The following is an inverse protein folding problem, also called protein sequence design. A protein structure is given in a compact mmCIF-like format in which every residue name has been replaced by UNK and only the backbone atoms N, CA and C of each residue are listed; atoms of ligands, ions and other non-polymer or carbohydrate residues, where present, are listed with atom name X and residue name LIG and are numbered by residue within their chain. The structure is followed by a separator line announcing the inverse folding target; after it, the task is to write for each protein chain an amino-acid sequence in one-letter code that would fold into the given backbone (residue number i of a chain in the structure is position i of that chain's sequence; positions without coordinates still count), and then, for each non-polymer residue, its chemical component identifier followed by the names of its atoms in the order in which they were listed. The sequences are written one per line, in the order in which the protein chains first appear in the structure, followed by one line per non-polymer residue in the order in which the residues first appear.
data_IF_021403422975
#
_entry.id   IF_021403422975
#
_cell.length_a   1.000
_cell.length_b   1.000
_cell.length_c   1.000
_cell.angle_alpha   90.00
_cell.angle_beta   90.00
_cell.angle_gamma   90.00
#
_symmetry.space_group_name_H-M   'P 1'
#
loop_
_entity.id
_entity.type
_entity.pdbx_description
1 polymer ?
#
# COMPACT_ATOMS: atom_id res chain seq x y z
N UNK A 1 7.22 -6.94 -4.79
CA UNK A 1 6.29 -7.17 -3.27
C UNK A 1 5.85 -5.35 -3.25
N UNK A 2 4.78 -5.26 -2.71
CA UNK A 2 4.57 -3.87 -1.90
C UNK A 2 5.19 -3.02 -1.67
N UNK A 3 5.04 -4.16 -0.14
CA UNK A 3 6.24 -3.46 1.11
C UNK A 3 7.57 -2.64 0.17
N UNK A 4 8.34 -3.28 -0.68
CA UNK A 4 9.14 -2.69 -1.34
C UNK A 4 8.80 -1.24 -1.65
N UNK A 5 8.31 -0.83 -2.48
CA UNK A 5 7.43 0.19 -2.88
C UNK A 5 6.93 1.02 -2.24
N UNK A 6 6.91 0.88 -0.41
CA UNK A 6 6.01 2.04 0.79
C UNK A 6 7.54 2.25 0.88
N UNK A 7 8.28 1.63 1.04
CA UNK A 7 9.80 1.90 1.97
C UNK A 7 11.17 2.05 0.82
N UNK A 8 11.32 1.68 -0.16
CA UNK A 8 12.43 1.81 -0.87
C UNK A 8 12.70 3.64 -1.45
N UNK A 9 12.00 4.11 -1.37
CA UNK A 9 11.97 5.73 -1.27
C UNK A 9 12.54 6.34 -0.25
N UNK A 10 12.11 5.75 1.21
CA UNK A 10 12.98 6.19 2.55
C UNK A 10 14.67 5.85 2.06
N UNK A 11 14.56 4.23 1.37
CA UNK A 11 15.86 3.98 2.07
C UNK A 11 16.88 4.42 1.20
N UNK A 12 16.48 4.99 -0.31
CA UNK A 12 17.22 5.44 -1.40
C UNK A 12 17.42 6.97 -1.17
N UNK A 13 16.86 7.87 -0.45
CA UNK A 13 17.09 9.01 -0.26
C UNK A 13 17.43 9.40 1.00
N UNK A 14 17.47 8.45 2.03
CA UNK A 14 18.41 9.07 3.41
C UNK A 14 19.89 9.46 3.08
N UNK A 15 20.28 10.90 3.40
CA UNK A 15 21.73 11.10 3.47
C UNK A 15 23.00 10.13 3.44
N UNK A 16 23.67 10.00 2.62
CA UNK A 16 24.58 8.37 2.50
C UNK A 16 26.15 9.10 2.85
N UNK A 17 26.28 10.33 3.83
CA UNK A 17 27.21 10.78 4.35
C UNK A 17 26.49 10.42 6.04
N UNK A 18 25.54 10.70 6.37
CA UNK A 18 25.24 10.43 7.87
C UNK A 18 24.85 9.15 7.73
N UNK A 19 23.82 8.20 7.14
CA UNK A 19 23.23 6.85 7.59
C UNK A 19 24.15 6.18 5.94
N UNK A 20 24.98 4.24 6.92
CA UNK A 20 25.58 3.63 6.41
C UNK A 20 24.44 2.24 6.34
N UNK A 21 23.13 2.63 5.14
CA UNK A 21 22.43 1.56 5.31
C UNK A 21 22.51 0.53 4.17
N UNK A 22 22.09 -0.51 4.87
CA UNK A 22 22.25 -2.33 4.16
C UNK A 22 20.97 -2.72 3.62
N UNK A 23 20.80 -3.54 2.71
CA UNK A 23 19.92 -4.14 2.99
C UNK A 23 19.84 -5.59 3.36
N UNK A 24 18.54 -6.08 4.32
CA UNK A 24 18.80 -7.63 4.25
C UNK A 24 17.98 -8.53 3.38
N UNK A 25 18.64 -9.47 2.85
CA UNK A 25 17.57 -9.85 1.35
C UNK A 25 17.98 -11.05 1.64
N UNK A 26 16.67 -12.17 1.66
CA UNK A 26 16.32 -13.84 1.99
C UNK A 26 16.60 -14.03 0.71
N UNK A 27 17.73 -14.59 -0.20
CA UNK A 27 18.06 -15.37 -1.28
C UNK A 27 19.34 -15.79 -1.23
N UNK A 28 20.20 -16.66 -1.94
CA UNK A 28 20.96 -16.98 -1.89
C UNK A 28 22.24 -16.56 -2.41
N UNK A 29 23.42 -16.17 -2.14
CA UNK A 29 23.81 -15.24 -2.80
C UNK A 29 24.72 -15.52 -3.89
N UNK A 30 25.11 -17.10 -4.14
CA UNK A 30 25.48 -17.72 -5.51
C UNK A 30 24.39 -17.62 -6.46
N UNK A 31 23.24 -18.07 -6.26
CA UNK A 31 22.44 -17.77 -7.11
C UNK A 31 21.19 -16.55 -7.32
N UNK A 32 22.06 -15.33 -6.68
CA UNK A 32 21.94 -13.91 -6.83
C UNK A 32 22.09 -13.42 -8.47
N UNK A 33 20.88 -12.59 -8.80
CA UNK A 33 21.41 -12.24 -10.13
C UNK A 33 20.53 -11.12 -10.25
N UNK A 34 20.77 -9.80 -10.23
CA UNK A 34 19.67 -8.67 -9.99
C UNK A 34 18.98 -9.03 -11.91
N UNK A 35 19.68 -9.16 -12.29
CA UNK A 35 19.07 -8.81 -13.93
C UNK A 35 17.56 -9.98 -13.72
N UNK A 36 17.37 -10.76 -12.86
CA UNK A 36 16.20 -11.90 -12.62
C UNK A 36 15.28 -10.32 -12.45
N UNK A 37 15.26 -9.53 -11.91
CA UNK A 37 14.29 -8.62 -11.22
C UNK A 37 13.51 -7.63 -12.32
N UNK A 38 12.48 -6.68 -11.93
CA UNK A 38 11.97 -5.82 -12.95
C UNK A 38 13.02 -5.01 -13.09
N UNK A 39 13.06 -4.15 -14.00
CA UNK A 39 13.87 -2.52 -14.10
C UNK A 39 13.81 -1.99 -13.21
N UNK A 40 12.46 -1.22 -12.43
CA UNK A 40 12.29 -0.75 -11.17
C UNK A 40 13.23 -1.07 -9.76
N UNK A 41 12.97 -2.58 -10.04
CA UNK A 41 13.80 -2.93 -8.95
C UNK A 41 15.57 -3.19 -9.24
N UNK A 42 15.21 -3.90 -10.44
CA UNK A 42 17.15 -3.04 -10.27
C UNK A 42 17.73 -1.97 -9.58
N UNK A 43 17.02 -0.81 -10.64
CA UNK A 43 17.55 0.16 -10.42
C UNK A 43 17.46 0.89 -8.82
N UNK A 44 16.57 0.23 -7.95
CA UNK A 44 16.94 0.61 -6.62
C UNK A 44 18.23 -0.36 -5.67
N UNK A 45 18.02 -1.27 -6.04
CA UNK A 45 19.31 -2.11 -5.41
C UNK A 45 20.19 -2.23 -6.03
N UNK A 46 20.93 -1.97 -7.29
CA UNK A 46 22.01 -2.19 -8.25
C UNK A 46 23.10 -1.17 -7.36
N UNK A 47 23.07 -0.24 -6.57
CA UNK A 47 23.94 0.63 -5.54
C UNK A 47 24.59 -0.17 -4.55
N UNK A 48 23.55 -0.73 -3.92
CA UNK A 48 23.77 -2.03 -2.73
C UNK A 48 24.42 -2.98 -2.72
N UNK A 49 23.99 -3.44 -4.02
CA UNK A 49 25.04 -4.57 -4.79
C UNK A 49 26.19 -4.61 -5.01
N UNK A 50 26.35 -3.41 -5.96
CA UNK A 50 27.94 -2.74 -6.29
C UNK A 50 28.79 -2.81 -4.85
N UNK A 51 28.06 -1.50 -3.90
CA UNK A 51 29.50 -1.89 -2.88
C UNK A 51 28.89 -2.66 -1.89
N UNK A 52 28.76 -3.82 -2.51
CA UNK A 52 28.36 -4.76 -1.18
C UNK A 52 27.92 -4.31 -0.34
N UNK A 53 26.55 -3.99 -0.19
CA UNK A 53 25.54 -3.48 1.55
C UNK A 53 24.48 -4.31 1.06
N UNK A 54 24.35 -5.37 0.23
CA UNK A 54 23.38 -6.52 0.46
C UNK A 54 23.87 -7.71 1.58
N UNK A 55 23.03 -7.78 2.48
CA UNK A 55 23.21 -8.96 3.37
C UNK A 55 22.55 -10.10 2.87
N UNK A 56 23.13 -11.27 2.43
CA UNK A 56 22.34 -12.36 2.01
C UNK A 56 22.34 -13.38 3.11
N UNK A 57 20.69 -13.20 3.09
CA UNK A 57 19.88 -14.63 4.48
C UNK A 57 19.80 -15.43 3.67
N UNK A 58 19.81 -16.75 4.43
CA UNK A 58 19.25 -18.30 4.24
C UNK A 58 18.17 -18.37 4.90
N UNK A 59 18.01 -19.90 4.58
CA UNK A 59 17.02 -20.44 5.53
C UNK A 59 17.25 -20.84 7.23
N UNK A 60 18.58 -20.69 7.53
CA UNK A 60 18.82 -20.82 8.83
C UNK A 60 18.90 -19.76 9.67
N UNK A 61 18.13 -19.69 10.35
CA UNK A 61 18.06 -18.74 11.39
C UNK A 61 18.90 -18.08 12.15
N UNK A 62 19.82 -19.47 12.82
CA UNK A 62 20.98 -18.59 13.78
C UNK A 62 22.21 -18.29 12.57
N UNK A 63 22.12 -18.70 11.95
CA UNK A 63 23.31 -17.68 10.88
C UNK A 63 23.38 -16.85 10.51
N UNK A 64 21.65 -16.45 9.96
CA UNK A 64 21.30 -15.53 10.08
C UNK A 64 21.68 -14.36 11.30
N UNK A 65 21.44 -14.71 11.95
CA UNK A 65 21.15 -13.92 13.68
C UNK A 65 22.93 -13.44 13.57
N UNK A 66 23.71 -14.53 13.45
CA UNK A 66 24.83 -14.07 14.23
C UNK A 66 25.76 -13.75 12.65
N UNK A 67 25.29 -13.65 11.21
CA UNK A 67 25.54 -12.96 10.06
C UNK A 67 25.16 -11.26 10.85
N UNK A 68 24.12 -10.97 11.43
CA UNK A 68 23.61 -9.46 11.66
C UNK A 68 24.17 -9.05 12.57
N UNK A 69 24.46 -9.81 13.87
CA UNK A 69 25.09 -9.35 14.57
C UNK A 69 26.57 -9.24 14.69
N UNK A 70 27.38 -9.71 14.10
CA UNK A 70 28.35 -9.13 13.51
C UNK A 70 28.72 -7.83 12.70
N UNK A 71 27.85 -7.35 11.95
CA UNK A 71 27.61 -5.99 11.27
C UNK A 71 27.58 -5.15 12.62
N UNK A 72 27.42 -5.37 13.55
CA UNK A 72 26.77 -4.31 14.92
C UNK A 72 26.06 -3.18 14.39
N UNK A 73 24.88 -3.17 13.93
CA UNK A 73 23.93 -2.07 13.85
C UNK A 73 23.54 -1.25 14.53
N UNK A 74 22.92 0.30 14.62
CA UNK A 74 23.02 0.77 15.30
C UNK A 74 21.39 0.80 15.90
N UNK A 75 20.44 0.22 14.40
CA UNK A 75 18.97 0.45 14.34
C UNK A 75 18.93 -0.57 12.81
N UNK A 76 17.90 -1.34 13.29
CA UNK A 76 17.48 -2.33 12.06
C UNK A 76 15.42 -2.30 11.73
N UNK A 77 15.21 -2.08 10.73
CA UNK A 77 14.59 -1.50 10.48
C UNK A 77 13.69 -2.80 9.67
N UNK A 78 12.53 -3.20 10.01
CA UNK A 78 11.47 -4.51 9.83
C UNK A 78 10.14 -3.93 8.70
N UNK A 79 10.23 -3.62 7.62
CA UNK A 79 9.11 -3.19 7.02
C UNK A 79 7.72 -3.67 7.04
N UNK A 80 7.63 -5.24 7.32
CA UNK A 80 6.72 -5.53 7.18
C UNK A 80 6.46 -7.05 7.93
N UNK A 81 6.45 -6.58 9.46
CA UNK A 81 6.58 -7.91 10.15
C UNK A 81 5.04 -8.72 10.23
N UNK A 82 5.34 -9.73 10.62
CA UNK A 82 3.87 -10.70 9.73
C UNK A 82 3.70 -10.73 8.56
N UNK A 83 4.34 -10.35 7.80
CA UNK A 83 4.25 -10.79 6.08
C UNK A 83 4.86 -11.81 5.37
N UNK A 84 6.39 -12.27 6.46
CA UNK A 84 7.34 -13.15 5.72
C UNK A 84 7.58 -13.72 7.22
N UNK A 85 7.69 -15.02 7.29
CA UNK A 85 7.63 -16.11 8.22
C UNK A 85 9.08 -15.34 8.79
N UNK A 86 10.03 -15.66 7.46
CA UNK A 86 11.83 -15.84 7.95
C UNK A 86 12.10 -14.65 8.57
N UNK A 87 11.51 -13.21 8.35
CA UNK A 87 11.44 -11.77 9.15
C UNK A 87 11.32 -11.87 10.37
N UNK A 88 9.97 -12.37 10.74
CA UNK A 88 9.49 -12.43 11.96
C UNK A 88 9.92 -13.43 12.69
N UNK A 89 10.28 -14.60 12.21
CA UNK A 89 10.99 -15.48 13.38
C UNK A 89 12.88 -14.55 13.67
N UNK A 90 13.20 -13.48 12.40
CA UNK A 90 14.54 -13.30 12.69
C UNK A 90 14.31 -12.48 14.11
N UNK A 91 13.26 -11.72 13.81
CA UNK A 91 12.93 -10.36 14.56
C UNK A 91 12.60 -10.80 15.95
N UNK A 92 12.76 -11.62 16.44
CA UNK A 92 12.29 -12.31 17.74
C UNK A 92 14.06 -12.22 18.65
N UNK A 93 15.10 -12.04 17.84
CA UNK A 93 16.32 -11.90 18.75
C UNK A 93 16.45 -10.55 18.60
N UNK A 94 16.93 -9.90 19.53
CA UNK A 94 17.44 -8.53 19.80
C UNK A 94 19.13 -8.14 18.68
N UNK A 95 18.76 -7.84 17.93
CA UNK A 95 20.18 -8.00 16.77
C UNK A 95 20.78 -6.63 16.62
N UNK A 96 20.03 -5.53 17.28
CA UNK A 96 20.63 -4.02 16.98
C UNK A 96 20.24 -3.77 18.43
N UNK A 97 20.72 -2.63 19.13
CA UNK A 97 19.99 -1.70 20.21
C UNK A 97 18.74 -0.93 20.00
N UNK A 98 18.56 -0.69 18.80
CA UNK A 98 17.20 -0.24 18.72
C UNK A 98 16.78 -1.10 17.05
N UNK A 99 15.18 -2.00 17.33
CA UNK A 99 14.75 -2.43 16.37
C UNK A 99 13.00 -1.95 16.17
N UNK A 100 13.33 -1.32 14.97
CA UNK A 100 11.84 -0.51 14.81
C UNK A 100 11.11 -1.34 13.50
N UNK A 101 9.73 -1.52 13.79
CA UNK A 101 8.87 -2.14 12.57
C UNK A 101 7.47 -0.90 12.18
N UNK A 102 6.89 -0.75 11.13
CA UNK A 102 6.13 -0.39 10.62
C UNK A 102 4.93 -0.49 9.99
N UNK A 103 3.85 0.03 9.02
CA UNK A 103 2.49 -0.48 8.70
C UNK A 103 2.47 -1.17 7.64
N UNK A 104 4.16 -1.90 7.03
CA UNK A 104 4.10 -3.03 5.98
C UNK A 104 2.82 -3.69 6.39
N UNK A 105 2.77 -4.14 7.07
CA UNK A 105 2.10 -5.25 7.62
C UNK A 105 1.49 -4.18 8.80
N UNK A 106 -0.03 -4.18 8.70
CA UNK A 106 -0.77 -2.79 9.40
C UNK A 106 -0.63 -2.97 11.03
N UNK A 107 -0.73 -4.19 11.43
CA UNK A 107 -0.89 -4.78 12.88
C UNK A 107 0.55 -4.66 13.68
N UNK A 108 0.12 -4.42 15.13
CA UNK A 108 1.28 -4.29 16.13
C UNK A 108 2.08 -5.73 15.65
N UNK A 109 3.09 -5.96 15.97
CA UNK A 109 4.08 -7.32 15.94
C UNK A 109 3.56 -7.74 17.12
N UNK A 110 3.61 -7.33 18.58
CA UNK A 110 3.54 -8.09 19.42
C UNK A 110 5.10 -8.78 20.02
N UNK A 111 5.91 -7.89 19.11
CA UNK A 111 7.29 -8.59 19.42
C UNK A 111 7.97 -8.09 20.60
N UNK A 112 8.56 -8.47 21.41
CA UNK A 112 9.04 -7.65 22.92
C UNK A 112 10.82 -7.43 22.22
N UNK A 113 11.18 -7.79 21.46
CA UNK A 113 12.32 -7.18 20.47
C UNK A 113 12.38 -6.39 19.64
N UNK A 114 10.91 -5.89 19.58
CA UNK A 114 10.81 -4.63 18.85
C UNK A 114 10.66 -3.23 19.49
N UNK A 115 11.28 -2.24 19.52
CA UNK A 115 10.95 -1.33 20.20
C UNK A 115 10.05 0.01 19.99
N UNK A 116 9.68 0.30 18.76
CA UNK A 116 9.31 1.14 18.31
C UNK A 116 8.09 0.91 16.97
N UNK A 117 6.89 0.96 16.77
CA UNK A 117 6.34 1.11 15.65
C UNK A 117 5.72 2.40 14.86
N UNK A 118 6.51 2.76 13.69
CA UNK A 118 6.39 4.10 13.23
C UNK A 118 5.05 4.22 12.37
N UNK A 119 3.95 4.90 12.42
CA UNK A 119 3.30 5.88 12.36
C UNK A 119 2.65 6.80 11.83
N UNK A 120 1.58 7.28 11.77
CA UNK A 120 1.49 8.68 10.60
C UNK A 120 0.55 9.15 11.92
N UNK A 121 0.06 11.01 12.11
CA UNK A 121 -0.86 11.34 12.83
C UNK A 121 -1.96 11.27 11.57
N UNK A 122 -2.25 11.01 10.58
CA UNK A 122 -2.39 11.32 9.33
C UNK A 122 -3.39 9.96 9.18
N UNK A 123 -3.62 8.67 9.83
CA UNK A 123 -3.45 7.36 10.35
C UNK A 123 -4.24 7.10 11.41
N UNK A 124 -3.87 7.78 12.28
CA UNK A 124 -4.09 7.62 14.05
C UNK A 124 -5.27 8.95 14.16
N UNK A 125 -5.94 8.47 15.26
CA UNK A 125 -6.85 9.76 15.83
C UNK A 125 -6.09 10.00 16.82
N UNK A 126 -5.28 11.79 16.92
CA UNK A 126 -4.77 12.39 17.66
C UNK A 126 -5.40 12.50 18.77
N UNK A 127 -6.26 12.58 19.05
CA UNK A 127 -7.38 12.70 20.20
C UNK A 127 -7.53 11.98 20.98
N UNK A 128 -6.94 10.85 21.49
CA UNK A 128 -6.83 9.72 22.08
C UNK A 128 -5.38 9.18 22.04
N UNK A 129 -4.60 9.57 22.37
CA UNK A 129 -3.11 9.19 22.75
C UNK A 129 -2.85 7.76 23.73
N UNK A 130 -3.75 7.65 24.43
CA UNK A 130 -3.76 6.63 25.41
C UNK A 130 -4.23 5.14 24.36
N UNK A 131 -5.84 5.62 23.91
CA UNK A 131 -5.88 4.22 23.06
C UNK A 131 -4.98 4.07 21.57
N UNK A 132 -4.29 4.99 21.53
CA UNK A 132 -2.98 4.63 19.98
C UNK A 132 -2.28 3.65 20.61
N UNK A 133 -1.74 4.49 22.11
CA UNK A 133 -0.69 3.12 22.51
C UNK A 133 -0.63 2.04 23.48
N UNK A 134 -2.07 1.73 23.38
CA UNK A 134 -3.13 0.30 23.71
C UNK A 134 -3.66 -0.57 22.64
N UNK A 135 -2.76 0.12 21.02
CA UNK A 135 -3.30 -0.81 19.71
C UNK A 135 -1.80 -1.12 19.10
N UNK A 136 -0.55 -1.25 20.35
CA UNK A 136 0.87 -0.81 19.87
C UNK A 136 1.22 -2.07 21.14
N UNK A 137 1.76 -3.27 21.11
CA UNK A 137 2.71 -3.50 22.06
C UNK A 137 4.12 -3.03 21.69
N UNK A 138 4.46 -2.20 20.81
CA UNK A 138 5.71 -1.47 21.00
C UNK A 138 5.31 0.10 20.98
N UNK A 139 6.20 0.81 21.15
CA UNK A 139 5.99 2.40 21.66
C UNK A 139 5.72 2.84 20.40
N UNK A 140 4.33 3.20 19.95
CA UNK A 140 3.96 3.97 18.77
C UNK A 140 4.74 5.61 18.78
N UNK A 141 5.32 5.58 17.43
CA UNK A 141 5.81 7.51 16.98
C UNK A 141 4.97 7.66 16.12
N UNK A 142 4.41 8.68 15.95
CA UNK A 142 3.59 9.42 14.99
C UNK A 142 4.34 10.11 14.20
N UNK A 143 4.58 9.94 12.96
CA UNK A 143 5.10 11.33 11.95
C UNK A 143 4.19 12.24 12.02
N UNK A 144 4.62 13.44 11.78
CA UNK A 144 3.74 14.50 11.23
C UNK A 144 3.30 14.03 9.42
N UNK A 145 4.30 13.49 8.54
CA UNK A 145 4.63 13.43 7.34
C UNK A 145 3.69 11.75 7.11
N UNK A 146 3.15 11.23 5.75
CA UNK A 146 2.65 9.69 5.95
C UNK A 146 3.67 8.76 6.31
N UNK A 147 4.62 8.98 6.77
CA UNK A 147 5.90 8.06 7.23
C UNK A 147 6.04 6.93 6.20
N UNK A 148 6.09 7.62 4.75
CA UNK A 148 6.67 6.83 3.35
C UNK A 148 6.97 7.92 2.42
N UNK A 149 7.88 7.63 2.14
CA UNK A 149 8.31 8.28 0.31
C UNK A 149 7.73 7.50 -0.47
N UNK A 150 6.76 7.57 -1.07
CA UNK A 150 6.09 7.02 -2.28
C UNK A 150 6.43 7.24 -3.25
N UNK A 151 6.85 6.92 -4.68
CA UNK A 151 7.08 6.93 -5.85
C UNK A 151 6.13 7.10 -6.83
N UNK A 152 5.47 7.41 -7.41
CA UNK A 152 4.43 7.71 -8.20
C UNK A 152 4.75 6.78 -9.08
N UNK A 153 3.80 5.49 -9.23
CA UNK A 153 3.53 4.45 -10.29
C UNK A 153 4.00 4.55 -11.34
N UNK A 154 3.02 5.79 -12.07
CA UNK A 154 3.29 5.93 -13.22
C UNK A 154 4.81 6.71 -13.76
N UNK A 155 5.46 8.03 -12.93
CA UNK A 155 6.46 8.30 -13.11
C UNK A 155 7.48 7.10 -13.03
N UNK A 156 7.30 5.98 -12.35
CA UNK A 156 8.82 5.00 -12.45
C UNK A 156 8.38 3.98 -13.54
N UNK A 157 7.29 3.70 -13.90
CA UNK A 157 7.02 3.19 -15.15
C UNK A 157 7.43 3.97 -16.38
N UNK A 158 7.67 4.99 -16.41
CA UNK A 158 7.95 5.81 -17.74
C UNK A 158 9.31 6.15 -17.45
N UNK A 159 10.20 6.00 -16.86
CA UNK A 159 11.50 6.09 -16.30
C UNK A 159 12.20 4.98 -16.74
N UNK A 160 11.97 4.04 -16.06
CA UNK A 160 12.34 2.27 -15.62
C UNK A 160 11.68 1.20 -16.59
N UNK A 161 10.84 1.46 -17.32
CA UNK A 161 9.84 0.76 -17.92
C UNK A 161 9.82 1.09 -19.69
N UNK A 162 9.21 2.09 -19.93
CA UNK A 162 9.05 2.34 -20.97
C UNK A 162 8.48 3.90 -21.20
N UNK A 163 9.05 5.32 -21.67
CA UNK A 163 8.84 6.40 -21.32
C UNK A 163 7.20 6.44 -21.79
N UNK A 164 6.37 5.93 -22.82
CA UNK A 164 5.64 6.00 -23.93
C UNK A 164 4.84 4.48 -23.24
N UNK A 165 4.72 3.75 -22.22
CA UNK A 165 4.18 2.44 -22.26
C UNK A 165 2.25 2.61 -21.17
N UNK A 166 1.96 4.40 -21.29
CA UNK A 166 0.77 3.99 -21.20
C UNK A 166 -0.38 4.51 -23.17
N UNK A 167 0.78 4.42 -23.94
CA UNK A 167 -0.15 4.57 -24.83
C UNK A 167 -0.48 3.18 -25.32
N UNK A 168 0.22 2.18 -25.14
CA UNK A 168 0.00 0.84 -24.81
C UNK A 168 -1.53 0.64 -23.97
N UNK A 169 -2.10 1.45 -22.99
CA UNK A 169 -3.13 1.04 -22.18
C UNK A 169 -4.82 0.80 -23.33
N UNK A 170 -4.72 0.06 -23.01
CA UNK A 170 -6.26 -0.66 -23.70
C UNK A 170 -7.48 0.68 -23.10
N UNK A 171 -8.71 0.43 -24.23
CA UNK A 171 -9.96 1.18 -23.77
C UNK A 171 -10.60 0.76 -23.22
N UNK A 172 -11.83 1.37 -22.34
CA UNK A 172 -12.95 0.16 -22.29
C UNK A 172 -13.41 -0.44 -23.51
N UNK A 173 -13.26 -0.03 -24.47
CA UNK A 173 -13.94 -1.06 -25.65
C UNK A 173 -13.07 -2.38 -26.07
N UNK A 174 -11.95 -2.11 -25.25
CA UNK A 174 -10.78 -3.39 -25.93
C UNK A 174 -10.78 -4.02 -24.34
N UNK A 175 -11.69 -3.58 -23.57
CA UNK A 175 -12.00 -4.72 -22.25
C UNK A 175 -13.28 -5.35 -22.55
N UNK A 176 -14.33 -4.83 -23.64
CA UNK A 176 -15.22 -5.56 -23.75
C UNK A 176 -16.51 -4.51 -23.24
N UNK A 177 -16.50 -3.34 -23.15
CA UNK A 177 -17.02 -2.10 -22.39
C UNK A 177 -17.61 -1.22 -23.34
N UNK A 178 -18.70 -0.76 -22.97
CA UNK A 178 -18.89 0.66 -24.13
C UNK A 178 -18.57 1.87 -23.25
N UNK A 179 -18.11 2.53 -24.19
CA UNK A 179 -17.84 3.87 -23.54
C UNK A 179 -18.77 4.80 -22.63
N UNK A 180 -19.67 4.34 -22.62
CA UNK A 180 -20.93 4.76 -21.62
C UNK A 180 -21.17 4.09 -20.64
N UNK A 181 -20.24 2.87 -20.43
CA UNK A 181 -20.29 2.25 -19.30
C UNK A 181 -19.37 2.87 -18.28
N UNK A 182 -20.07 2.20 -16.94
CA UNK A 182 -19.87 2.55 -15.74
C UNK A 182 -18.58 1.82 -14.65
N UNK A 183 -17.18 1.97 -14.63
CA UNK A 183 -16.73 0.83 -14.47
C UNK A 183 -16.21 1.53 -12.95
N UNK A 184 -16.35 0.42 -11.84
CA UNK A 184 -16.48 0.30 -10.43
C UNK A 184 -15.06 -0.54 -10.21
N UNK A 185 -13.73 0.22 -9.88
CA UNK A 185 -12.84 -0.60 -9.67
C UNK A 185 -12.90 -0.98 -7.91
N UNK A 186 -12.96 -2.84 -7.69
CA UNK A 186 -12.52 -3.12 -6.35
C UNK A 186 -11.43 -3.82 -6.60
N UNK A 187 -10.28 -3.42 -6.82
CA UNK A 187 -8.72 -4.17 -7.15
C UNK A 187 -8.14 -4.54 -5.99
N UNK A 188 -8.83 -5.10 -5.24
CA UNK A 188 -8.16 -5.42 -3.92
C UNK A 188 -8.43 -7.20 -3.69
N UNK A 189 -7.02 -7.42 -3.07
CA UNK A 189 -7.14 -9.11 -2.44
C UNK A 189 -8.39 -9.72 -1.60
N UNK A 190 -8.84 -10.32 -2.74
CA UNK A 190 -10.40 -11.48 -2.42
C UNK A 190 -10.61 -11.67 -0.67
N UNK A 191 -9.32 -11.70 -0.03
CA UNK A 191 -9.89 -11.98 1.71
C UNK A 191 -9.89 -10.86 2.24
N UNK A 192 -9.78 -9.59 2.11
CA UNK A 192 -10.51 -8.35 2.51
C UNK A 192 -12.05 -7.77 1.69
N UNK A 193 -12.50 -9.11 1.13
CA UNK A 193 -13.93 -8.95 0.89
C UNK A 193 -14.84 -9.76 1.39
N UNK A 194 -15.64 -9.57 2.49
CA UNK A 194 -16.49 -10.28 3.20
C UNK A 194 -18.20 -10.20 3.22
N UNK A 195 -18.47 -10.66 4.01
CA UNK A 195 -20.12 -11.08 3.41
C UNK A 195 -20.94 -9.59 3.84
N UNK A 196 -20.42 -8.26 4.89
CA UNK A 196 -21.11 -7.37 4.83
C UNK A 196 -20.53 -6.42 3.70
N UNK A 197 -19.74 -6.22 3.11
CA UNK A 197 -19.46 -5.56 2.33
C UNK A 197 -20.16 -6.04 0.89
N UNK A 198 -19.96 -7.41 0.46
CA UNK A 198 -21.07 -7.71 -0.64
C UNK A 198 -21.99 -7.82 -0.44
N UNK A 199 -22.80 -7.48 0.52
CA UNK A 199 -24.25 -6.86 0.94
C UNK A 199 -24.14 -5.47 0.57
N UNK A 200 -23.49 -4.79 0.50
CA UNK A 200 -23.16 -3.41 -0.10
C UNK A 200 -22.97 -3.31 -2.00
N UNK A 201 -22.19 -3.99 -1.93
CA UNK A 201 -21.95 -4.07 -2.99
C UNK A 201 -23.16 -4.87 -3.85
N UNK A 202 -24.10 -6.17 -3.41
CA UNK A 202 -25.50 -6.37 -4.02
C UNK A 202 -26.19 -5.24 -3.89
N UNK A 203 -26.77 -4.60 -3.26
CA UNK A 203 -27.07 -2.75 -2.96
C UNK A 203 -26.77 -2.31 -4.35
N UNK A 204 -25.45 -2.37 -4.66
CA UNK A 204 -25.24 -1.00 -5.65
C UNK A 204 -25.49 -1.51 -7.01
N UNK A 205 -25.69 -2.87 -7.13
CA UNK A 205 -26.04 -3.62 -8.42
C UNK A 205 -27.21 -3.62 -8.83
N UNK A 206 -28.42 -3.86 -7.34
CA UNK A 206 -29.73 -3.81 -7.46
C UNK A 206 -30.25 -2.67 -7.72
N UNK A 207 -29.60 -1.53 -7.35
CA UNK A 207 -30.01 -0.16 -7.48
C UNK A 207 -30.25 0.66 -8.84
N UNK A 208 -29.05 0.06 -9.75
CA UNK A 208 -28.46 0.55 -10.90
C UNK A 208 -28.60 -0.13 -12.08
N UNK A 209 -28.42 0.70 -12.90
CA UNK A 209 -28.37 0.38 -14.40
C UNK A 209 -27.62 -0.86 -15.18
N UNK A 210 -27.54 -1.48 -16.04
CA UNK A 210 -26.94 -2.39 -16.35
C UNK A 210 -25.68 -2.30 -16.74
N UNK A 211 -25.36 -0.81 -17.19
CA UNK A 211 -23.85 -0.35 -17.53
C UNK A 211 -23.18 -0.09 -16.25
N UNK A 212 -24.16 -0.14 -15.66
CA UNK A 212 -22.80 -0.44 -14.09
C UNK A 212 -22.06 -1.86 -14.29
N UNK A 213 -20.95 -1.70 -13.69
CA UNK A 213 -19.76 -2.80 -13.69
C UNK A 213 -18.95 -2.68 -12.63
N UNK A 214 -18.34 -3.93 -11.89
CA UNK A 214 -17.82 -3.87 -10.66
C UNK A 214 -16.74 -4.87 -11.18
N UNK A 215 -14.85 -4.34 -10.95
CA UNK A 215 -14.12 -5.07 -11.32
C UNK A 215 -13.26 -5.50 -9.82
N UNK A 216 -12.98 -6.29 -10.67
CA UNK A 216 -12.00 -7.13 -9.38
C UNK A 216 -10.74 -7.73 -10.02
N UNK A 217 -9.53 -7.24 -9.27
CA UNK A 217 -8.26 -8.07 -9.44
C UNK A 217 -8.37 -10.05 -8.81
N UNK A 218 -7.89 -10.86 -9.94
CA UNK A 218 -8.03 -11.96 -9.31
C UNK A 218 -6.28 -12.22 -9.80
N UNK A 219 -5.83 -11.75 -9.06
CA UNK A 219 -4.40 -12.13 -8.63
C UNK A 219 -3.56 -13.34 -7.79
N UNK A 220 -5.20 -14.11 -7.17
CA UNK A 220 -4.02 -15.18 -6.59
C UNK A 220 -5.01 -16.61 -6.64
N UNK A 221 -5.01 -17.68 -6.15
CA UNK A 221 -5.14 -19.25 -6.34
C UNK A 221 -6.54 -19.40 -5.22
N UNK A 222 -6.85 -18.65 -4.56
CA UNK A 222 -7.89 -18.76 -3.22
C UNK A 222 -9.25 -18.38 -4.03
N UNK A 223 -9.17 -18.05 -5.02
CA UNK A 223 -10.24 -16.84 -5.33
C UNK A 223 -11.32 -17.79 -5.96
N UNK A 224 -11.11 -19.48 -6.01
CA UNK A 224 -12.12 -20.24 -6.39
C UNK A 224 -13.56 -20.01 -5.65
N UNK A 225 -12.99 -20.12 -4.40
CA UNK A 225 -14.31 -19.94 -3.05
C UNK A 225 -14.91 -19.29 -2.94
N UNK A 226 -13.96 -17.84 -3.37
CA UNK A 226 -14.78 -16.66 -3.05
C UNK A 226 -15.23 -16.26 -4.53
N UNK A 227 -15.21 -16.59 -6.01
CA UNK A 227 -15.37 -16.56 -7.24
C UNK A 227 -16.99 -17.15 -6.55
N UNK A 228 -17.24 -18.88 -6.30
CA UNK A 228 -18.34 -19.09 -6.00
C UNK A 228 -18.88 -18.63 -5.31
N UNK A 229 -19.02 -17.59 -4.23
CA UNK A 229 -19.80 -16.86 -2.80
C UNK A 229 -20.14 -16.27 -3.90
N UNK A 230 -19.43 -14.76 -4.88
CA UNK A 230 -19.67 -13.78 -5.22
C UNK A 230 -20.71 -14.76 -6.49
N UNK A 231 -20.88 -15.87 -6.87
CA UNK A 231 -21.55 -16.13 -7.91
C UNK A 231 -22.84 -16.54 -7.09
N UNK A 232 -22.99 -16.98 -6.29
CA UNK A 232 -24.08 -17.48 -5.59
C UNK A 232 -24.88 -16.35 -4.78
N UNK A 233 -23.93 -14.95 -4.82
CA UNK A 233 -24.74 -13.99 -3.79
C UNK A 233 -25.40 -13.18 -5.11
N UNK A 234 -24.84 -13.05 -6.30
CA UNK A 234 -25.06 -12.27 -7.47
C UNK A 234 -25.98 -12.52 -8.19
N UNK A 235 -26.01 -13.80 -8.26
CA UNK A 235 -26.77 -14.95 -9.35
C UNK A 235 -27.65 -13.85 -10.46
N UNK A 236 -28.53 -12.97 -10.58
CA UNK A 236 -29.09 -12.22 -11.72
C UNK A 236 -27.88 -11.21 -11.90
N UNK A 237 -27.01 -10.21 -11.30
CA UNK A 237 -26.08 -9.64 -11.71
C UNK A 237 -24.66 -9.89 -12.10
N UNK A 238 -24.36 -11.23 -12.06
CA UNK A 238 -23.26 -12.12 -12.21
C UNK A 238 -22.54 -11.58 -13.45
N UNK A 239 -22.93 -11.37 -14.42
CA UNK A 239 -22.33 -10.31 -15.39
C UNK A 239 -21.98 -9.15 -15.38
N UNK A 240 -22.37 -8.74 -14.75
CA UNK A 240 -21.98 -7.10 -13.96
C UNK A 240 -20.60 -7.01 -13.50
N UNK A 241 -20.35 -8.27 -12.62
CA UNK A 241 -18.77 -8.63 -11.94
C UNK A 241 -18.29 -9.34 -12.95
N UNK A 242 -16.85 -8.40 -13.13
CA UNK A 242 -15.85 -8.87 -13.99
C UNK A 242 -14.50 -8.99 -13.34
N UNK A 243 -13.71 -10.34 -13.52
CA UNK A 243 -12.31 -10.25 -13.04
C UNK A 243 -11.39 -10.64 -13.88
N UNK A 244 -10.38 -9.90 -13.42
CA UNK A 244 -9.22 -9.39 -14.43
C UNK A 244 -7.79 -9.71 -13.71
N UNK A 245 -6.69 -11.10 -14.24
CA UNK A 245 -5.80 -11.40 -13.97
C UNK A 245 -4.63 -10.33 -14.80
N UNK A 246 -3.82 -9.85 -13.54
CA UNK A 246 -2.98 -8.87 -14.39
C UNK A 246 -1.41 -9.65 -14.03
N UNK A 247 -0.80 -9.31 -15.16
CA UNK A 247 0.64 -10.54 -15.06
C UNK A 247 1.58 -9.30 -14.63
N UNK A 248 1.80 -8.18 -14.83
CA UNK A 248 2.60 -7.45 -14.72
C UNK A 248 1.73 -5.72 -13.89
N UNK A 249 3.09 -4.91 -13.99
CA UNK A 249 2.35 -3.69 -13.48
C UNK A 249 1.85 -2.73 -14.70
N UNK A 250 2.25 -2.11 -15.87
CA UNK A 250 1.68 -1.76 -16.65
C UNK A 250 0.25 -2.45 -16.85
N UNK A 251 -0.10 -3.60 -17.09
CA UNK A 251 -1.76 -4.03 -17.46
C UNK A 251 -2.77 -3.64 -16.08
N UNK A 252 -1.94 -4.12 -14.96
CA UNK A 252 -2.12 -3.12 -13.42
C UNK A 252 -2.89 -1.85 -13.47
N UNK A 253 -1.56 -1.24 -13.63
CA UNK A 253 -2.02 0.40 -14.28
C UNK A 253 -2.61 1.07 -15.11
N UNK A 254 -2.56 0.21 -16.55
CA UNK A 254 -4.25 0.03 -17.30
C UNK A 254 -5.77 -0.55 -16.36
N UNK A 255 -5.71 -0.95 -15.88
CA UNK A 255 -6.58 -1.89 -15.43
C UNK A 255 -7.41 -0.66 -14.44
N UNK A 256 -6.42 0.16 -13.31
CA UNK A 256 -6.83 1.09 -12.85
C UNK A 256 -7.32 2.31 -13.53
N UNK A 257 -6.52 3.02 -14.35
CA UNK A 257 -6.73 4.02 -15.57
C UNK A 257 -8.09 4.00 -16.02
N UNK A 258 -8.74 2.79 -16.71
CA UNK A 258 -10.04 2.38 -17.34
C UNK A 258 -11.37 2.74 -16.43
N UNK A 259 -11.04 2.73 -14.88
CA UNK A 259 -11.85 2.72 -14.02
C UNK A 259 -12.25 4.35 -13.71
N UNK A 260 -13.93 4.63 -13.57
CA UNK A 260 -14.27 5.77 -13.35
C UNK A 260 -13.93 6.13 -12.00
N UNK A 261 -14.09 4.92 -10.99
CA UNK A 261 -14.01 5.68 -9.48
C UNK A 261 -13.79 4.05 -9.04
N UNK A 262 -13.11 4.32 -7.54
CA UNK A 262 -13.22 2.67 -7.15
C UNK A 262 -13.62 2.93 -5.73
N UNK A 263 -13.37 1.79 -5.36
CA UNK A 263 -14.58 1.51 -4.00
C UNK A 263 -13.22 0.16 -3.15
N UNK A 264 -13.23 0.80 -1.82
CA UNK A 264 -12.35 0.17 -0.57
C UNK A 264 -13.49 -0.80 0.27
N UNK A 265 -12.78 -1.70 0.00
CA UNK A 265 -13.30 -2.84 0.99
C UNK A 265 -13.33 -2.26 2.68
N UNK A 266 -14.51 -2.60 3.12
CA UNK A 266 -14.64 -2.08 5.30
C UNK A 266 -14.29 -3.40 5.25
N UNK A 267 -14.24 -3.83 6.29
CA UNK A 267 -13.54 -2.92 7.48
C UNK A 267 -11.30 -2.35 6.92
N UNK A 268 -11.00 -3.34 6.26
CA UNK A 268 -9.57 -3.42 5.30
C UNK A 268 -9.56 -3.16 4.03
N UNK A 269 -9.43 -1.92 4.03
CA UNK A 269 -9.18 -0.58 2.72
C UNK A 269 -7.99 -0.97 2.12
N UNK A 270 -8.09 -0.53 1.07
CA UNK A 270 -6.73 -0.07 0.10
C UNK A 270 -5.43 0.78 0.95
N UNK A 271 -4.53 0.50 0.20
CA UNK A 271 -3.10 1.40 0.73
C UNK A 271 -2.36 1.64 -0.56
N UNK A 272 -1.54 0.94 -1.14
CA UNK A 272 -0.93 1.21 -2.61
C UNK A 272 -1.63 1.31 -3.56
N UNK A 273 -2.92 0.38 -3.61
CA UNK A 273 -4.43 0.80 -4.58
C UNK A 273 -4.42 2.08 -4.62
N UNK A 274 -5.37 2.27 -3.22
CA UNK A 274 -5.22 4.28 -3.35
C UNK A 274 -4.50 5.06 -3.72
N UNK A 275 -3.00 4.28 -3.63
CA UNK A 275 -2.22 5.91 -4.15
C UNK A 275 -2.00 5.49 -5.82
N UNK A 276 -2.16 4.12 -6.21
CA UNK A 276 -2.21 4.05 -7.19
C UNK A 276 -3.29 5.00 -8.22
N UNK A 277 -4.45 4.90 -7.76
CA UNK A 277 -5.43 5.21 -8.13
C UNK A 277 -5.58 6.90 -7.97
N UNK A 278 -4.83 7.17 -7.20
CA UNK A 278 -4.95 8.44 -7.32
C UNK A 278 -3.67 9.33 -8.27
N UNK A 279 -2.81 8.77 -8.30
CA UNK A 279 -1.47 9.23 -9.49
C UNK A 279 -2.58 8.84 -10.70
N UNK A 280 -3.85 8.10 -11.13
CA UNK A 280 -4.36 8.47 -12.16
C UNK A 280 -5.59 9.06 -11.55
N UNK A 281 -5.97 9.93 -11.14
CA UNK A 281 -7.02 10.46 -10.50
C UNK A 281 -8.11 10.24 -10.40
N UNK A 282 -8.27 8.97 -10.05
CA UNK A 282 -9.65 7.99 -9.93
C UNK A 282 -9.57 8.37 -8.58
N UNK A 283 -10.83 8.65 -8.29
CA UNK A 283 -11.83 8.36 -6.65
C UNK A 283 -11.81 7.29 -6.07
N UNK A 284 -11.54 7.20 -5.10
CA UNK A 284 -11.70 6.12 -3.92
C UNK A 284 -12.71 5.83 -2.85
N UNK A 285 -13.84 5.64 -3.28
CA UNK A 285 -14.72 5.65 -1.54
C UNK A 285 -14.21 4.81 -0.98
N UNK A 286 -14.36 5.56 0.39
CA UNK A 286 -13.81 4.53 1.70
C UNK A 286 -14.87 5.08 2.84
N UNK A 287 -14.54 3.80 3.62
CA UNK A 287 -15.44 4.01 4.79
C UNK A 287 -14.37 3.53 6.09
N UNK A 288 -13.91 4.53 6.90
CA UNK A 288 -12.37 4.53 7.83
C UNK A 288 -13.14 3.07 8.56
N UNK A 289 -12.34 2.45 8.75
CA UNK A 289 -12.34 1.28 10.36
C UNK A 289 -11.57 1.98 11.53
N UNK A 290 -11.68 1.52 12.54
CA UNK A 290 -10.97 2.37 13.94
C UNK A 290 -9.12 1.33 13.59
N UNK A 291 -9.24 0.47 12.88
CA UNK A 291 -8.00 -0.21 12.82
C UNK A 291 -6.89 0.43 11.57
N UNK A 292 -6.10 0.33 11.71
CA UNK A 292 -5.13 1.68 10.85
C UNK A 292 -5.03 0.86 8.97
N UNK A 293 -5.10 -0.23 9.40
CA UNK A 293 -5.76 -0.94 7.80
C UNK A 293 -6.94 -0.83 7.26
N UNK A 294 -7.57 0.03 7.73
CA UNK A 294 -8.84 1.30 7.49
C UNK A 294 -8.66 1.85 6.76
N UNK A 295 -7.89 2.95 7.30
CA UNK A 295 -7.55 4.05 7.40
C UNK A 295 -6.47 4.90 6.38
N UNK A 296 -5.65 4.40 5.55
CA UNK A 296 -4.70 4.99 4.72
C UNK A 296 -5.28 5.45 3.69
N UNK A 297 -6.39 5.14 3.16
CA UNK A 297 -7.19 5.84 2.14
C UNK A 297 -7.92 7.21 2.47
N UNK A 298 -8.49 7.09 3.70
CA UNK A 298 -9.06 8.38 4.75
C UNK A 298 -7.65 9.15 5.08
N UNK A 299 -6.61 8.80 4.92
CA UNK A 299 -5.23 9.74 5.58
C UNK A 299 -4.67 10.32 4.17
N UNK A 300 -4.63 9.73 3.38
CA UNK A 300 -4.30 10.04 1.56
C UNK A 300 -5.24 11.39 1.32
N UNK A 301 -6.44 10.95 1.48
CA UNK A 301 -7.24 12.29 1.15
C UNK A 301 -7.25 13.31 2.47
N UNK A 302 -7.37 12.67 3.96
CA UNK A 302 -6.59 14.45 4.46
C UNK A 302 -5.77 15.45 4.06
N UNK A 303 -4.72 14.50 3.70
CA UNK A 303 -3.26 15.33 3.15
C UNK A 303 -3.57 15.87 1.83
N UNK A 304 -4.75 15.37 0.96
CA UNK A 304 -4.97 16.03 -0.50
C UNK A 304 -5.65 17.21 0.26
N UNK A 305 -6.55 17.44 1.55
CA UNK A 305 -7.68 18.27 1.87
C UNK A 305 -8.98 18.29 1.23
N UNK A 306 -9.44 16.59 1.38
CA UNK A 306 -10.51 16.01 0.15
C UNK A 306 -11.46 15.07 1.13
N UNK A 307 -12.44 15.37 1.26
CA UNK A 307 -13.26 14.69 2.64
C UNK A 307 -14.58 13.78 1.65
N UNK A 308 -15.15 14.52 0.53
CA UNK A 308 -16.42 13.76 -0.29
C UNK A 308 -16.53 12.57 -0.18
N UNK A 309 -15.35 11.63 -0.29
CA UNK A 309 -15.29 9.92 -0.52
C UNK A 309 -15.04 9.70 1.08
N UNK A 310 -15.18 10.11 1.62
CA UNK A 310 -14.88 9.67 3.08
C UNK A 310 -16.15 9.53 4.06
N UNK A 311 -16.69 8.41 3.71
CA UNK A 311 -18.24 8.17 4.26
C UNK A 311 -18.12 7.15 5.93
N UNK A 312 -19.11 7.65 6.53
CA UNK A 312 -18.98 7.53 8.06
C UNK A 312 -20.11 5.82 8.01
N UNK A 313 -21.28 5.73 7.59
CA UNK A 313 -21.67 4.75 7.63
C UNK A 313 -22.33 3.98 6.45
N UNK A 314 -22.50 2.59 6.24
CA UNK A 314 -22.98 1.78 4.77
C UNK A 314 -23.89 2.21 4.19
N UNK A 315 -24.83 2.93 4.31
CA UNK A 315 -25.58 4.15 4.03
C UNK A 315 -25.25 5.25 2.92
N UNK A 316 -24.41 6.07 4.12
CA UNK A 316 -23.31 7.00 3.41
C UNK A 316 -22.56 6.46 2.05
N UNK A 317 -22.04 5.00 2.34
CA UNK A 317 -21.49 4.03 1.23
C UNK A 317 -22.01 3.94 -0.20
N UNK A 318 -23.00 3.92 0.00
CA UNK A 318 -24.12 3.69 -0.79
C UNK A 318 -24.44 4.69 -1.53
N UNK A 319 -24.43 6.16 -0.93
CA UNK A 319 -24.87 7.29 -1.02
C UNK A 319 -24.18 7.56 -2.07
N UNK A 320 -22.77 7.80 -1.97
CA UNK A 320 -21.53 8.46 -2.17
C UNK A 320 -21.26 7.64 -3.90
N UNK A 321 -21.25 6.29 -3.46
CA UNK A 321 -21.09 5.28 -4.79
C UNK A 321 -22.23 5.55 -5.65
N UNK A 322 -23.48 5.65 -5.19
CA UNK A 322 -24.42 6.02 -6.09
C UNK A 322 -24.11 7.32 -6.80
N UNK A 323 -23.90 8.34 -6.25
CA UNK A 323 -23.62 9.90 -6.72
C UNK A 323 -22.72 9.70 -7.58
N UNK A 324 -21.30 9.27 -7.41
CA UNK A 324 -20.71 8.85 -8.19
C UNK A 324 -21.02 8.08 -9.63
N UNK A 325 -21.90 7.51 -9.86
CA UNK A 325 -22.42 6.68 -10.92
C UNK A 325 -23.46 7.93 -11.63
N UNK A 326 -24.42 8.23 -11.15
CA UNK A 326 -25.22 9.19 -11.97
C UNK A 326 -24.69 10.67 -12.12
N UNK A 327 -23.89 11.41 -11.17
CA UNK A 327 -23.33 12.91 -11.51
C UNK A 327 -21.93 12.85 -11.95
N UNK A 328 -21.88 12.87 -13.03
CA UNK A 328 -20.74 13.03 -13.84
C UNK A 328 -20.06 14.19 -13.51
N UNK A 329 -20.16 15.15 -12.86
CA UNK A 329 -19.96 16.81 -12.67
C UNK A 329 -19.10 16.57 -11.35
N UNK A 330 -19.87 15.63 -10.31
CA UNK A 330 -19.91 15.28 -8.80
C UNK A 330 -17.93 14.60 -8.86
N UNK A 331 -18.44 13.70 -10.11
CA UNK A 331 -17.43 12.67 -10.20
C UNK A 331 -15.95 13.20 -11.04
N UNK A 332 -16.20 14.24 -11.93
CA UNK A 332 -14.84 14.95 -12.52
C UNK A 332 -14.57 16.17 -11.45
N UNK A 333 -15.29 16.57 -10.79
CA UNK A 333 -15.00 17.44 -9.83
C UNK A 333 -13.98 16.82 -8.77
N UNK A 334 -14.13 15.93 -7.82
CA UNK A 334 -12.95 15.05 -7.17
C UNK A 334 -12.26 14.33 -7.91
N UNK A 335 -11.97 14.05 -9.71
CA UNK A 335 -11.22 13.91 -10.23
C UNK A 335 -10.15 15.34 -10.24
N UNK A 336 -10.72 16.13 -10.69
CA UNK A 336 -9.74 17.40 -10.84
C UNK A 336 -8.97 17.92 -9.17
N UNK A 337 -9.92 17.96 -8.27
CA UNK A 337 -9.32 18.00 -6.49
C UNK A 337 -8.34 17.04 -6.63
N UNK A 338 -8.63 15.80 -6.95
CA UNK A 338 -7.09 14.53 -6.53
C UNK A 338 -5.69 15.21 -7.76
N UNK A 339 -6.16 15.12 -9.16
CA UNK A 339 -5.39 15.76 -9.91
C UNK A 339 -4.23 17.18 -9.39
N UNK A 340 -5.04 18.12 -8.75
CA UNK A 340 -4.78 19.10 -8.30
C UNK A 340 -3.41 19.11 -7.08
N UNK A 341 -3.98 17.93 -5.72
CA UNK A 341 -3.26 17.95 -5.00
C UNK A 341 -2.61 16.51 -4.56
N UNK A 342 -2.79 15.65 -5.43
CA UNK A 342 -2.15 14.54 -5.57
C UNK A 342 -0.67 14.48 -5.65
N UNK A 343 0.01 15.49 -5.51
CA UNK A 343 1.68 15.85 -5.51
C UNK A 343 2.18 15.88 -4.08
N UNK A 344 1.28 15.96 -3.24
CA UNK A 344 1.31 16.40 -1.75
C UNK A 344 1.45 14.23 -1.26
N UNK A 345 1.11 13.53 -2.04
CA UNK A 345 1.20 12.28 -1.51
C UNK A 345 2.26 11.76 -2.08
N UNK A 346 3.22 11.97 -3.49
CA UNK A 346 4.05 11.59 -3.49
C UNK A 346 5.70 12.10 -3.70
N UNK A 347 6.49 11.44 -3.00
CA UNK A 347 8.10 12.09 -3.44
C UNK A 347 7.88 13.09 -2.27
N UNK A 348 7.76 13.37 -0.87
CA UNK A 348 8.05 14.55 -0.26
C UNK A 348 8.85 14.04 0.62
N UNK A 349 9.41 15.08 0.59
CA UNK A 349 10.90 15.40 0.73
C UNK A 349 11.07 15.64 2.41
N UNK A 350 10.04 16.20 3.16
CA UNK A 350 9.99 15.85 4.67
C UNK A 350 9.68 14.38 4.98
N UNK A 351 9.25 13.81 4.25
CA UNK A 351 9.38 12.72 4.82
C UNK A 351 10.96 11.91 5.61
N UNK A 352 11.59 12.01 4.65
CA UNK A 352 13.39 11.78 4.40
C UNK A 352 13.79 12.64 5.91
N UNK A 353 13.63 13.85 6.13
CA UNK A 353 14.11 14.62 7.06
C UNK A 353 13.92 14.72 8.35
N UNK A 354 12.24 13.58 8.34
CA UNK A 354 11.85 13.11 9.51
C UNK A 354 11.83 12.19 9.75
N UNK A 355 12.15 11.28 9.26
CA UNK A 355 13.25 10.04 9.08
C UNK A 355 14.63 10.37 10.27
N UNK A 356 15.44 11.22 9.26
CA UNK A 356 16.65 11.54 9.30
C UNK A 356 16.74 11.84 11.11
N UNK A 357 15.92 12.78 11.35
CA UNK A 357 15.95 13.55 12.62
C UNK A 357 15.84 12.55 13.95
N UNK A 358 14.61 11.31 13.32
CA UNK A 358 14.16 10.48 14.03
C UNK A 358 15.20 9.15 14.44
N UNK A 359 15.67 9.12 13.39
CA UNK A 359 16.88 7.70 13.70
C UNK A 359 18.15 8.71 14.52
N UNK A 360 18.63 9.94 14.24
CA UNK A 360 19.52 10.62 15.12
C UNK A 360 18.99 10.61 16.60
N UNK A 361 18.01 11.60 16.84
CA UNK A 361 17.14 11.24 18.37
C UNK A 361 17.02 10.02 18.85
N UNK A 362 16.66 8.77 18.48
CA UNK A 362 16.69 7.42 18.97
C UNK A 362 18.01 6.56 19.23
N UNK A 363 19.21 6.93 18.27
CA UNK A 363 20.79 7.07 18.86
C UNK A 363 20.87 7.55 20.09
N UNK A 364 20.64 8.95 19.91
CA UNK A 364 21.26 9.73 20.98
C UNK A 364 20.41 8.81 22.01
N UNK A 365 19.06 9.30 22.47
CA UNK A 365 18.14 8.57 23.49
C UNK A 365 19.43 7.17 23.88
N UNK A 366 19.66 6.64 23.19
CA UNK A 366 19.95 5.21 23.77
C UNK A 366 21.60 5.35 23.93
N UNK A 367 22.29 6.28 23.52
CA UNK A 367 23.81 6.20 23.57
C UNK A 367 24.42 7.05 24.97
N UNK A 368 23.18 8.40 24.57
CA UNK A 368 24.00 9.58 25.51
C UNK A 368 22.69 9.00 27.03
N UNK A 369 22.00 8.46 27.12
CA UNK A 369 21.35 8.49 28.05
C UNK A 369 21.44 7.10 29.06
#
# INVERSE_FOLDING_TARGET
NSVFRDRIGLIHNLDKNYFDVYLGVFANEKEFQITKYTPIVQHFIRNYYINNKIIFLSDNLVNNQEKISECNFHIIYYPDLGMVLEQTLLSYAKLAPIQITTWGHSDTSGNCSIDYYITSKHFEKIEDISCIKNNYYESPILMNSLSTYYYSPRQLCKDHVNSNFESEFNTKVDYGFEETDILIGCLQSCFKIYEPFENILQNILLNTQNNVYILFSNSYPYNKCHLLRLQNKFKQNINRIKFYQNKNMIQWLNLVNICDFMIDPYPFGGCNTSLEAFDYNIPVVCYPSNMINGKFTEGFYKVMGIDLCIVKSEQEYYNCVKKLILDIDFRNNIKLMIKKNKHKLFEQKEVISEYEDLFVKLIDKHYVN
#
